data_IF_796746400626
#
_entry.id   IF_796746400626
#
_cell.length_a   1.000
_cell.length_b   1.000
_cell.length_c   1.000
_cell.angle_alpha   90.00
_cell.angle_beta   90.00
_cell.angle_gamma   90.00
#
_symmetry.space_group_name_H-M   'P 1'
#
loop_
_entity.id
_entity.type
_entity.pdbx_description
1 polymer ?
#
# COMPACT_ATOMS: atom_id res chain seq x y z
N UNK A 1 12.58 -60.06 -42.49
CA UNK A 1 13.31 -57.86 -42.52
C UNK A 1 12.75 -57.44 -43.83
N UNK A 2 11.89 -56.72 -43.33
CA UNK A 2 11.24 -55.63 -43.64
C UNK A 2 11.54 -54.28 -43.30
N UNK A 3 12.27 -53.64 -44.44
CA UNK A 3 12.64 -52.19 -44.53
C UNK A 3 11.40 -50.93 -44.07
N UNK A 4 11.17 -50.42 -43.04
CA UNK A 4 10.21 -49.36 -43.41
C UNK A 4 11.07 -48.06 -44.43
N UNK A 5 10.50 -47.71 -44.91
CA UNK A 5 10.54 -46.57 -45.40
C UNK A 5 10.01 -45.39 -45.11
N UNK A 6 10.84 -44.31 -44.52
CA UNK A 6 10.09 -42.96 -43.66
C UNK A 6 10.38 -42.11 -45.29
N UNK A 7 8.50 -41.51 -45.09
CA UNK A 7 8.40 -40.01 -46.02
C UNK A 7 9.16 -39.32 -45.58
N UNK A 8 9.58 -37.87 -46.28
CA UNK A 8 10.30 -36.93 -45.93
C UNK A 8 8.83 -35.89 -45.29
N UNK A 9 9.24 -35.01 -44.63
CA UNK A 9 7.98 -34.12 -44.07
C UNK A 9 8.41 -32.96 -44.92
N UNK A 10 7.51 -32.69 -45.08
CA UNK A 10 7.11 -30.92 -46.28
C UNK A 10 7.33 -30.01 -45.36
N UNK A 11 8.24 -29.11 -45.92
CA UNK A 11 8.10 -27.97 -44.94
C UNK A 11 7.37 -26.63 -45.55
N UNK A 12 6.68 -26.28 -44.56
CA UNK A 12 5.52 -25.08 -44.83
C UNK A 12 5.91 -23.64 -44.37
N UNK A 13 5.66 -22.84 -46.03
CA UNK A 13 6.12 -21.75 -46.43
C UNK A 13 5.46 -20.90 -45.53
N UNK A 14 5.32 -20.24 -44.41
CA UNK A 14 5.07 -19.28 -43.55
C UNK A 14 4.70 -18.10 -45.01
N UNK A 15 3.69 -17.77 -44.41
CA UNK A 15 2.72 -16.47 -45.34
C UNK A 15 3.25 -15.35 -44.52
N UNK A 16 4.46 -14.17 -44.95
CA UNK A 16 4.24 -12.94 -44.42
C UNK A 16 2.83 -12.27 -44.14
N UNK A 17 2.58 -11.12 -43.57
CA UNK A 17 1.45 -10.49 -43.17
C UNK A 17 1.02 -9.68 -44.30
N UNK A 18 -0.13 -9.90 -44.25
CA UNK A 18 -0.86 -8.99 -45.69
C UNK A 18 -1.14 -7.46 -45.60
N UNK A 19 -1.25 -6.70 -47.00
CA UNK A 19 -0.56 -5.57 -47.11
C UNK A 19 -1.76 -4.92 -46.49
N UNK A 20 -3.02 -5.78 -45.85
CA UNK A 20 -4.27 -4.63 -45.33
C UNK A 20 -3.86 -4.30 -43.99
N UNK A 21 -3.12 -4.92 -43.05
CA UNK A 21 -2.52 -4.17 -41.94
C UNK A 21 -1.36 -3.22 -41.70
N UNK A 22 -0.98 -2.71 -42.80
CA UNK A 22 -0.08 -1.91 -42.96
C UNK A 22 -1.02 -0.04 -42.75
N UNK A 23 -2.15 -0.74 -43.67
CA UNK A 23 -2.80 0.93 -44.11
C UNK A 23 -3.38 1.52 -42.62
N UNK A 24 -4.60 0.06 -42.01
CA UNK A 24 -4.68 0.95 -40.39
C UNK A 24 -3.78 1.75 -39.40
N UNK A 25 -2.37 1.73 -39.76
CA UNK A 25 -1.57 1.90 -38.48
C UNK A 25 -1.18 3.30 -39.17
N UNK A 26 -1.51 4.01 -40.21
CA UNK A 26 -1.02 5.43 -41.15
C UNK A 26 -2.38 6.08 -41.01
N UNK A 27 -3.57 5.76 -40.63
CA UNK A 27 -4.59 6.38 -40.47
C UNK A 27 -4.62 7.00 -39.11
N UNK A 28 -4.05 6.21 -38.00
CA UNK A 28 -4.75 6.77 -36.92
C UNK A 28 -3.62 7.92 -36.33
N UNK A 29 -2.45 7.50 -36.92
CA UNK A 29 -1.17 8.81 -36.77
C UNK A 29 -1.85 10.39 -37.35
N UNK A 30 -2.36 10.07 -38.31
CA UNK A 30 -2.57 11.86 -38.74
C UNK A 30 -4.17 12.16 -38.09
N UNK A 31 -5.04 11.21 -37.78
CA UNK A 31 -6.15 11.86 -36.67
C UNK A 31 -5.42 12.19 -35.47
N UNK A 32 -4.69 11.99 -34.63
CA UNK A 32 -3.83 12.41 -33.76
C UNK A 32 -3.53 14.03 -34.09
N UNK A 33 -2.61 14.34 -35.57
CA UNK A 33 -2.17 15.99 -35.98
C UNK A 33 -3.48 16.58 -36.06
N UNK A 34 -3.82 15.90 -36.54
CA UNK A 34 -5.17 16.86 -37.36
C UNK A 34 -5.70 17.84 -35.63
N UNK A 35 -6.28 16.75 -34.66
CA UNK A 35 -6.71 17.39 -33.34
C UNK A 35 -5.44 18.08 -32.70
N UNK A 36 -4.33 17.82 -32.43
CA UNK A 36 -3.53 19.10 -32.05
C UNK A 36 -3.14 20.45 -32.31
N UNK A 37 -3.50 20.33 -33.67
CA UNK A 37 -3.08 21.69 -34.56
C UNK A 37 -4.77 22.62 -35.00
N UNK A 38 -5.91 21.82 -34.48
CA UNK A 38 -7.22 22.69 -34.16
C UNK A 38 -7.16 23.16 -33.03
N UNK A 39 -6.79 22.58 -32.07
CA UNK A 39 -6.71 22.79 -30.51
C UNK A 39 -5.72 24.23 -30.30
N UNK A 40 -4.42 24.19 -31.01
CA UNK A 40 -3.66 25.06 -31.15
C UNK A 40 -3.81 27.12 -31.78
N UNK A 41 -5.26 27.09 -32.62
CA UNK A 41 -5.36 28.16 -33.23
C UNK A 41 -6.59 28.59 -32.57
N UNK A 42 -7.15 28.25 -31.64
CA UNK A 42 -8.59 28.81 -30.98
C UNK A 42 -8.12 29.85 -30.09
N UNK A 43 -7.29 29.80 -29.96
CA UNK A 43 -6.96 30.61 -28.47
C UNK A 43 -6.53 32.35 -28.70
N UNK A 44 -6.57 32.74 -30.40
CA UNK A 44 -5.73 34.24 -30.12
C UNK A 44 -7.17 34.95 -30.78
N UNK A 45 -8.44 34.96 -30.97
CA UNK A 45 -8.94 35.93 -31.44
C UNK A 45 -10.39 35.65 -30.13
N UNK A 46 -10.27 36.32 -29.20
CA UNK A 46 -11.38 37.08 -28.60
C UNK A 46 -10.83 37.80 -27.55
N UNK A 47 -10.90 39.06 -27.71
CA UNK A 47 -10.31 40.45 -26.94
C UNK A 47 -11.61 40.41 -25.72
N UNK A 48 -11.42 40.47 -24.03
CA UNK A 48 -12.02 40.75 -23.70
C UNK A 48 -12.18 42.47 -23.56
N UNK A 49 -13.25 43.17 -23.19
CA UNK A 49 -13.81 44.54 -23.35
C UNK A 49 -13.05 45.10 -21.71
N UNK A 50 -12.32 46.09 -21.40
CA UNK A 50 -12.30 46.95 -19.99
C UNK A 50 -13.67 46.94 -19.81
N UNK A 51 -13.88 47.10 -18.08
CA UNK A 51 -14.35 47.42 -17.15
C UNK A 51 -13.75 47.94 -16.21
N UNK A 52 -13.88 49.36 -16.54
CA UNK A 52 -13.03 50.34 -15.63
C UNK A 52 -14.43 50.92 -14.74
N UNK A 53 -14.26 50.75 -13.74
CA UNK A 53 -15.15 52.04 -12.79
C UNK A 53 -16.30 51.32 -11.71
N UNK A 54 -15.51 51.27 -10.12
CA UNK A 54 -16.40 51.79 -9.40
C UNK A 54 -15.33 51.96 -8.06
N UNK A 55 -15.35 52.97 -7.99
CA UNK A 55 -14.74 53.78 -6.58
C UNK A 55 -15.71 53.70 -5.33
N UNK A 56 -15.16 53.13 -4.64
CA UNK A 56 -15.87 53.01 -3.16
C UNK A 56 -15.14 53.31 -2.24
N UNK A 57 -15.62 54.45 -1.35
CA UNK A 57 -14.43 55.43 -0.57
C UNK A 57 -14.06 54.83 0.75
N UNK A 58 -13.68 54.82 1.41
CA UNK A 58 -12.90 54.00 2.85
C UNK A 58 -13.77 54.65 3.75
N UNK A 59 -15.04 54.97 4.03
CA UNK A 59 -15.57 54.92 5.36
C UNK A 59 -15.51 54.76 6.68
N UNK A 60 -14.75 55.31 7.88
CA UNK A 60 -14.18 54.65 8.74
C UNK A 60 -15.26 54.48 9.62
N UNK A 61 -14.86 53.31 10.11
CA UNK A 61 -15.77 52.80 11.58
C UNK A 61 -14.35 52.52 12.50
N UNK A 62 -14.24 53.37 13.44
CA UNK A 62 -13.42 52.96 14.59
C UNK A 62 -14.11 51.95 15.57
N UNK A 63 -13.90 50.81 15.96
CA UNK A 63 -14.92 50.20 17.06
C UNK A 63 -13.36 49.99 17.92
N UNK A 64 -13.09 50.52 19.04
CA UNK A 64 -12.13 50.73 19.91
C UNK A 64 -12.64 49.58 20.67
N UNK A 65 -12.15 48.24 21.09
CA UNK A 65 -12.40 47.30 22.04
C UNK A 65 -11.15 47.55 23.31
N UNK A 66 -11.79 47.80 24.27
CA UNK A 66 -10.41 47.91 25.12
C UNK A 66 -10.02 46.63 25.62
N UNK A 67 -8.43 46.32 25.57
CA UNK A 67 -7.87 45.40 25.43
C UNK A 67 -7.39 46.09 26.94
N UNK A 68 -7.55 45.27 28.46
CA UNK A 68 -7.36 45.51 29.60
C UNK A 68 -5.81 44.33 29.50
N UNK A 69 -4.60 45.13 30.13
CA UNK A 69 -3.62 44.89 30.49
C UNK A 69 -3.41 43.54 30.81
N UNK A 70 -2.62 43.17 30.31
CA UNK A 70 -1.96 41.33 30.76
C UNK A 70 -1.04 41.91 31.88
N UNK A 71 -1.17 40.84 32.83
CA UNK A 71 -0.09 41.57 34.05
C UNK A 71 1.18 40.67 33.36
N UNK A 72 2.51 41.29 33.44
CA UNK A 72 3.33 40.51 32.78
C UNK A 72 3.53 38.86 33.74
N UNK A 73 4.18 37.79 32.93
CA UNK A 73 4.46 36.86 33.51
C UNK A 73 5.84 36.83 34.14
N UNK A 74 5.87 36.55 35.76
CA UNK A 74 6.72 36.17 36.08
C UNK A 74 8.25 35.52 35.91
N UNK A 75 8.46 35.53 35.40
CA UNK A 75 9.95 34.40 34.25
C UNK A 75 10.60 34.31 35.89
N UNK A 76 10.27 32.95 36.29
CA UNK A 76 11.35 32.74 37.29
C UNK A 76 12.46 32.67 36.91
N UNK A 77 13.95 32.89 37.03
CA UNK A 77 14.78 32.85 36.79
C UNK A 77 15.93 31.08 37.35
N UNK A 78 15.47 30.49 36.90
CA UNK A 78 16.62 29.04 37.93
C UNK A 78 18.12 29.40 37.70
N UNK A 79 18.53 29.72 38.76
CA UNK A 79 20.10 29.45 38.66
C UNK A 79 20.65 28.61 37.97
N UNK A 80 21.93 28.40 37.12
CA UNK A 80 22.20 27.27 36.64
C UNK A 80 22.99 26.18 37.55
N UNK A 81 23.22 26.51 38.31
CA UNK A 81 24.15 25.97 39.81
C UNK A 81 23.19 24.92 40.54
N UNK A 82 21.74 24.74 40.75
CA UNK A 82 21.21 24.15 41.08
C UNK A 82 20.44 22.60 40.26
N UNK A 83 20.91 21.99 39.36
CA UNK A 83 20.63 21.01 38.54
C UNK A 83 21.61 19.93 39.15
N UNK A 84 21.35 18.56 40.17
CA UNK A 84 22.48 17.76 40.46
C UNK A 84 22.74 16.88 39.36
N UNK A 85 23.63 17.39 39.10
CA UNK A 85 24.60 16.23 37.02
C UNK A 85 24.44 14.70 37.70
N UNK A 86 23.23 14.43 37.12
CA UNK A 86 23.14 12.53 37.29
C UNK A 86 24.07 12.20 36.36
N UNK A 87 25.08 12.09 36.94
CA UNK A 87 26.17 11.08 35.60
C UNK A 87 25.60 9.74 35.52
N UNK A 88 24.83 9.85 34.82
CA UNK A 88 24.42 8.20 34.08
C UNK A 88 25.60 7.56 33.12
N UNK A 89 26.34 6.96 34.02
CA UNK A 89 27.09 6.26 33.80
C UNK A 89 26.64 4.77 32.98
N UNK A 90 26.49 5.14 32.04
CA UNK A 90 26.43 3.98 31.03
C UNK A 90 27.42 3.38 30.71
N UNK A 91 27.40 1.93 31.38
CA UNK A 91 28.71 1.10 31.70
C UNK A 91 28.32 0.53 29.72
N UNK A 92 29.69 1.27 29.15
CA UNK A 92 30.54 0.66 27.61
C UNK A 92 29.63 -0.41 27.50
N UNK A 93 30.12 -1.71 28.05
CA UNK A 93 30.35 -3.52 28.24
C UNK A 93 28.79 -4.06 28.30
N UNK A 94 28.18 -3.29 27.95
CA UNK A 94 26.57 -3.95 27.98
C UNK A 94 25.82 -3.88 26.63
N UNK A 95 26.31 -3.22 25.30
CA UNK A 95 26.22 -2.98 24.45
C UNK A 95 26.37 -4.20 23.63
N UNK A 96 27.14 -5.49 24.12
CA UNK A 96 26.57 -7.11 23.53
C UNK A 96 25.65 -6.67 22.61
N UNK A 97 25.50 -6.51 21.49
CA UNK A 97 24.07 -6.99 20.57
C UNK A 97 23.46 -8.01 20.78
N UNK A 98 22.60 -7.84 22.06
CA UNK A 98 21.38 -9.15 22.23
C UNK A 98 20.96 -9.51 20.52
N UNK A 99 21.96 -10.82 20.30
CA UNK A 99 21.24 -11.51 19.28
C UNK A 99 19.58 -11.69 19.77
N UNK A 100 19.01 -11.24 18.64
CA UNK A 100 16.94 -11.13 19.34
C UNK A 100 17.41 -13.17 18.81
N UNK A 101 16.85 -13.53 20.31
CA UNK A 101 17.11 -15.35 20.16
C UNK A 101 16.11 -15.80 18.67
N UNK A 102 17.12 -16.67 18.06
CA UNK A 102 16.14 -17.31 16.84
C UNK A 102 15.15 -17.81 17.28
N UNK A 103 13.68 -17.42 16.54
CA UNK A 103 12.63 -18.19 16.80
C UNK A 103 12.75 -19.69 17.12
N UNK A 104 12.36 -20.57 18.03
CA UNK A 104 12.43 -21.81 17.88
C UNK A 104 10.96 -22.50 17.37
N UNK A 105 10.92 -23.09 16.17
CA UNK A 105 10.25 -23.39 15.23
C UNK A 105 10.37 -23.23 13.75
N UNK A 106 9.66 -24.08 12.68
CA UNK A 106 10.20 -23.64 11.66
C UNK A 106 9.93 -22.69 10.90
N UNK A 107 11.08 -21.53 10.43
CA UNK A 107 10.80 -20.86 9.35
C UNK A 107 8.95 -20.11 8.78
N UNK A 108 8.69 -19.30 9.22
CA UNK A 108 7.07 -19.19 8.65
C UNK A 108 7.05 -17.49 7.43
N UNK A 109 6.21 -17.76 6.75
CA UNK A 109 5.62 -16.86 5.52
C UNK A 109 4.91 -16.73 5.51
N UNK A 110 4.22 -15.03 5.23
CA UNK A 110 2.91 -15.36 4.66
C UNK A 110 2.98 -14.31 3.78
N UNK A 111 1.87 -14.37 2.41
CA UNK A 111 2.29 -14.05 1.20
C UNK A 111 0.76 -13.34 1.06
N UNK A 112 0.31 -11.73 0.50
CA UNK A 112 -0.53 -10.90 0.16
C UNK A 112 -0.56 -11.04 -1.10
N UNK A 113 -2.02 -11.27 -1.85
CA UNK A 113 -2.27 -10.55 -3.41
C UNK A 113 -2.54 -9.27 -3.19
N UNK A 114 -2.37 -8.02 -4.10
CA UNK A 114 -2.79 -7.06 -3.92
C UNK A 114 -3.55 -6.80 -5.39
N UNK A 115 -4.14 -5.46 -5.18
CA UNK A 115 -4.78 -5.09 -6.83
C UNK A 115 -5.88 -5.83 -6.75
N UNK A 116 -6.80 -6.50 -6.19
CA UNK A 116 -7.70 -7.27 -6.54
C UNK A 116 -9.35 -6.47 -6.52
N UNK A 117 -9.84 -7.57 -7.49
CA UNK A 117 -11.36 -6.83 -7.90
C UNK A 117 -11.63 -6.01 -8.67
N UNK A 118 -10.37 -5.55 -9.80
CA UNK A 118 -10.43 -5.27 -11.26
C UNK A 118 -10.72 -5.83 -12.43
N UNK A 119 -9.53 -7.08 -12.03
CA UNK A 119 -9.86 -7.94 -12.78
C UNK A 119 -10.58 -9.40 -12.20
N UNK A 120 -11.54 -9.55 -12.91
CA UNK A 120 -12.28 -10.64 -12.29
C UNK A 120 -11.74 -12.06 -12.69
N UNK A 121 -10.98 -12.24 -14.00
CA UNK A 121 -10.12 -13.46 -14.13
C UNK A 121 -8.92 -13.67 -13.35
N UNK A 122 -8.20 -12.51 -13.15
CA UNK A 122 -6.71 -12.92 -12.06
C UNK A 122 -7.43 -12.83 -10.88
N UNK A 123 -8.66 -12.25 -10.56
CA UNK A 123 -8.97 -12.31 -8.83
C UNK A 123 -9.07 -13.69 -8.62
N UNK A 124 -10.09 -14.60 -9.73
CA UNK A 124 -10.43 -15.89 -9.16
C UNK A 124 -8.87 -16.87 -9.14
N UNK A 125 -7.94 -16.53 -10.45
CA UNK A 125 -6.68 -17.58 -10.47
C UNK A 125 -6.21 -17.38 -8.96
N UNK A 126 -5.90 -16.02 -8.05
CA UNK A 126 -5.82 -15.52 -6.67
C UNK A 126 -6.41 -16.22 -5.87
N UNK A 127 -7.99 -16.18 -6.17
CA UNK A 127 -8.63 -17.02 -5.05
C UNK A 127 -8.59 -18.78 -5.18
N UNK A 128 -8.26 -19.31 -6.19
CA UNK A 128 -7.45 -20.78 -6.36
C UNK A 128 -5.98 -20.88 -5.64
N UNK A 129 -4.95 -19.95 -5.39
CA UNK A 129 -4.38 -20.64 -4.25
C UNK A 129 -4.55 -20.84 -3.57
N UNK A 130 -3.69 -21.48 -2.30
CA UNK A 130 -3.65 -22.21 -1.24
C UNK A 130 -4.45 -20.85 -0.04
N UNK A 131 -5.18 -21.16 0.79
CA UNK A 131 -6.10 -20.03 1.82
C UNK A 131 -5.45 -19.57 2.74
N UNK A 132 -4.29 -19.92 2.67
CA UNK A 132 -3.40 -19.27 3.43
C UNK A 132 -3.06 -18.24 2.89
N UNK A 133 -3.10 -17.64 1.48
CA UNK A 133 -2.60 -16.58 0.94
C UNK A 133 -3.44 -15.21 1.43
N UNK A 134 -2.96 -14.59 1.65
CA UNK A 134 -4.55 -13.07 2.00
C UNK A 134 -4.83 -12.52 1.06
N UNK A 135 -5.82 -12.30 0.27
CA UNK A 135 -6.44 -11.62 -0.52
C UNK A 135 -6.72 -9.99 -0.18
N UNK A 136 -5.98 -9.07 -1.21
CA UNK A 136 -6.42 -7.38 -0.55
C UNK A 136 -6.94 -6.43 -1.87
N UNK A 137 -8.16 -6.28 -1.37
CA UNK A 137 -9.08 -6.22 -2.65
C UNK A 137 -8.99 -4.35 -2.45
N UNK A 138 -9.20 -3.79 -3.87
CA UNK A 138 -9.19 -2.22 -4.18
C UNK A 138 -10.89 -1.89 -3.56
N UNK A 139 -11.26 -1.15 -2.82
CA UNK A 139 -12.45 -0.82 -2.72
C UNK A 139 -13.40 -0.39 -4.10
N UNK A 140 -13.24 0.32 -5.00
CA UNK A 140 -13.83 1.69 -6.13
C UNK A 140 -14.12 0.48 -7.15
N UNK A 141 -13.63 -1.14 -7.57
CA UNK A 141 -13.99 -1.68 -8.86
C UNK A 141 -15.51 -2.09 -8.16
N UNK A 142 -16.35 -2.27 -9.29
CA UNK A 142 -17.87 -2.56 -8.89
C UNK A 142 -17.99 -3.97 -8.32
N UNK A 143 -17.03 -5.04 -9.14
CA UNK A 143 -17.09 -6.59 -8.86
C UNK A 143 -16.66 -6.58 -7.35
N UNK A 144 -15.80 -5.85 -6.81
CA UNK A 144 -15.38 -6.08 -5.56
C UNK A 144 -15.66 -6.97 -4.21
N UNK A 145 -17.26 -6.42 -3.88
CA UNK A 145 -18.20 -6.37 -3.14
C UNK A 145 -18.99 -8.08 -3.38
N UNK A 146 -18.81 -8.66 -4.76
CA UNK A 146 -18.98 -10.31 -4.65
C UNK A 146 -17.55 -11.27 -4.83
N UNK A 147 -16.74 -10.86 -5.45
CA UNK A 147 -15.21 -11.58 -5.25
C UNK A 147 -14.45 -11.15 -3.94
N UNK A 148 -14.72 -10.73 -3.31
CA UNK A 148 -14.13 -10.67 -1.75
C UNK A 148 -15.15 -11.63 -1.00
N UNK A 149 -16.42 -11.69 -1.58
CA UNK A 149 -16.93 -12.81 -1.16
C UNK A 149 -16.91 -14.26 -1.24
N UNK A 150 -16.92 -14.53 -2.49
CA UNK A 150 -16.00 -15.48 -3.21
C UNK A 150 -15.08 -16.06 -2.28
N UNK A 151 -13.73 -15.26 -2.35
CA UNK A 151 -11.91 -15.41 -1.40
C UNK A 151 -12.93 -15.82 -0.05
N UNK A 152 -13.65 -14.72 0.49
CA UNK A 152 -13.78 -15.36 2.07
C UNK A 152 -14.68 -16.44 2.08
N UNK A 153 -15.51 -17.41 0.92
CA UNK A 153 -15.86 -18.44 1.09
C UNK A 153 -14.84 -19.56 0.50
N UNK A 154 -14.03 -18.86 0.17
CA UNK A 154 -13.20 -20.45 -0.37
C UNK A 154 -12.24 -20.12 1.06
N UNK A 155 -11.80 -19.39 2.41
CA UNK A 155 -11.43 -19.50 2.99
C UNK A 155 -10.19 -18.64 3.46
N UNK A 156 -9.79 -17.65 2.38
CA UNK A 156 -9.06 -16.72 2.31
C UNK A 156 -9.22 -15.59 3.34
N UNK A 157 -8.12 -14.96 4.21
CA UNK A 157 -7.84 -13.36 4.85
C UNK A 157 -8.51 -12.47 3.60
N UNK A 158 -9.07 -11.88 4.16
CA UNK A 158 -9.33 -10.65 3.23
C UNK A 158 -9.16 -9.01 4.15
N UNK A 159 -8.46 -8.22 3.37
CA UNK A 159 -7.54 -7.14 3.36
C UNK A 159 -9.03 -5.93 2.74
N UNK A 160 -8.55 -4.90 3.01
CA UNK A 160 -8.85 -3.64 2.36
C UNK A 160 -7.74 -2.89 1.56
N UNK A 161 -7.72 -3.36 0.17
CA UNK A 161 -6.23 -2.27 -0.03
C UNK A 161 -6.63 -0.99 -0.68
N UNK A 162 -6.37 -0.09 0.68
CA UNK A 162 -7.01 1.25 0.90
C UNK A 162 -6.19 2.55 -0.05
N UNK A 163 -6.47 3.03 -0.79
CA UNK A 163 -6.08 3.85 -1.61
C UNK A 163 -5.47 5.52 -1.06
N UNK A 164 -4.41 5.76 -0.95
CA UNK A 164 -4.02 6.97 -0.55
C UNK A 164 -2.65 7.37 -1.57
N UNK A 165 -2.52 8.73 -1.38
CA UNK A 165 -1.50 10.04 -1.92
C UNK A 165 -0.59 8.83 -2.11
N UNK A 166 0.05 9.34 -3.26
CA UNK A 166 1.58 8.92 -3.57
C UNK A 166 2.23 10.53 -3.89
N UNK A 167 3.34 10.05 -3.49
CA UNK A 167 4.66 10.88 -3.79
C UNK A 167 4.44 11.69 -5.50
N UNK A 168 4.40 10.71 -6.00
CA UNK A 168 4.54 10.76 -7.49
C UNK A 168 3.44 10.98 -8.32
N UNK A 169 3.00 11.32 -9.78
CA UNK A 169 1.63 11.57 -10.48
C UNK A 169 0.78 10.43 -10.27
N UNK A 170 1.48 9.30 -9.75
CA UNK A 170 0.27 8.08 -9.49
C UNK A 170 -1.06 8.67 -9.09
N UNK A 171 -2.26 7.55 -9.72
CA UNK A 171 -3.73 8.21 -9.21
C UNK A 171 -3.89 7.00 -8.64
N UNK A 172 -3.92 7.05 -7.29
CA UNK A 172 -4.29 5.88 -6.34
C UNK A 172 -5.99 5.58 -6.71
N UNK A 173 -6.64 5.78 -7.11
CA UNK A 173 -8.38 5.82 -7.62
C UNK A 173 -9.01 6.43 -6.73
N UNK A 174 -10.34 6.24 -7.04
CA UNK A 174 -11.75 7.02 -6.44
C UNK A 174 -11.54 7.01 -4.60
N UNK A 175 -11.90 8.24 -4.30
CA UNK A 175 -11.80 8.20 -2.53
C UNK A 175 -10.49 7.82 -2.12
N UNK A 176 -9.80 7.84 -2.65
CA UNK A 176 -7.62 8.21 -1.93
C UNK A 176 -8.03 8.81 -0.66
N UNK A 177 -7.21 8.17 0.56
CA UNK A 177 -6.93 9.54 1.39
C UNK A 177 -6.02 10.42 0.98
N UNK A 178 -5.61 11.31 1.16
CA UNK A 178 -5.53 12.29 0.71
C UNK A 178 -4.43 13.30 2.18
N UNK A 179 -3.64 14.08 2.39
CA UNK A 179 -3.27 14.61 3.04
C UNK A 179 -4.00 16.37 3.02
N UNK A 180 -4.26 16.72 1.82
CA UNK A 180 -5.15 18.03 1.75
C UNK A 180 -6.91 17.62 1.57
N UNK A 181 -7.35 16.63 2.62
CA UNK A 181 -8.39 16.52 3.04
C UNK A 181 -8.28 16.67 3.90
N UNK A 182 -9.35 17.20 4.80
CA UNK A 182 -9.89 17.47 6.24
C UNK A 182 -9.98 16.06 6.77
N UNK A 183 -9.19 15.80 8.21
CA UNK A 183 -9.13 14.24 9.03
C UNK A 183 -10.89 13.50 8.76
N UNK A 184 -12.18 14.42 8.78
CA UNK A 184 -12.85 14.08 9.10
C UNK A 184 -13.57 13.18 7.62
N UNK A 185 -13.12 13.70 6.43
CA UNK A 185 -13.06 13.36 5.11
C UNK A 185 -12.65 12.14 4.81
N UNK A 186 -11.03 11.85 5.33
CA UNK A 186 -10.21 11.22 4.81
C UNK A 186 -10.57 9.98 6.10
N UNK A 187 -11.81 10.17 7.27
CA UNK A 187 -12.18 8.95 7.95
C UNK A 187 -13.32 8.32 7.26
N UNK A 188 -14.17 9.89 6.91
CA UNK A 188 -15.19 9.08 6.03
C UNK A 188 -14.84 8.19 4.30
N UNK A 189 -13.68 8.35 3.64
CA UNK A 189 -13.24 7.65 2.89
C UNK A 189 -12.60 6.15 3.14
N UNK A 190 -12.43 5.97 4.36
CA UNK A 190 -12.28 5.04 4.87
C UNK A 190 -13.16 3.96 5.32
N UNK A 191 -14.33 5.05 6.01
CA UNK A 191 -15.44 4.29 6.48
C UNK A 191 -16.05 3.41 5.01
N UNK A 192 -16.41 4.79 3.69
CA UNK A 192 -16.54 3.74 2.39
C UNK A 192 -15.79 2.50 1.92
N UNK A 193 -14.81 2.56 1.78
CA UNK A 193 -13.55 1.72 1.34
C UNK A 193 -13.90 0.50 2.28
N UNK A 194 -13.82 0.46 3.65
CA UNK A 194 -14.24 -0.55 4.55
C UNK A 194 -15.56 -1.27 4.23
N UNK A 195 -17.06 -0.78 3.80
CA UNK A 195 -18.32 -1.22 3.27
C UNK A 195 -18.08 -1.85 1.94
N UNK A 196 -17.47 -1.13 1.21
CA UNK A 196 -16.84 -2.50 0.11
C UNK A 196 -16.12 -3.60 -0.15
N UNK A 197 -15.59 -3.97 1.23
CA UNK A 197 -15.06 -5.32 1.13
C UNK A 197 -15.44 -6.13 1.93
N UNK A 198 -16.66 -6.83 1.80
CA UNK A 198 -17.02 -7.76 3.59
C UNK A 198 -16.10 -8.55 3.77
N UNK A 199 -16.01 -8.40 4.82
CA UNK A 199 -15.48 -9.74 5.47
C UNK A 199 -13.93 -9.82 5.54
N UNK A 200 -13.54 -8.13 5.68
CA UNK A 200 -12.43 -7.88 5.85
C UNK A 200 -11.83 -8.32 7.28
N UNK A 201 -10.25 -8.15 7.28
CA UNK A 201 -9.73 -8.68 8.70
C UNK A 201 -8.31 -7.33 9.08
N UNK A 202 -8.06 -6.36 8.09
CA UNK A 202 -7.30 -5.68 7.82
C UNK A 202 -7.06 -4.68 6.80
N UNK A 203 -6.42 -3.93 6.74
CA UNK A 203 -6.10 -2.82 5.81
C UNK A 203 -4.63 -2.79 5.70
N UNK A 204 -4.24 -2.16 4.14
CA UNK A 204 -3.04 -2.22 3.40
C UNK A 204 -3.10 -0.57 2.51
N UNK A 205 -2.33 -0.17 2.34
CA UNK A 205 -2.23 0.87 1.43
C UNK A 205 -1.80 0.21 -0.07
N UNK A 206 -2.68 1.15 -1.13
CA UNK A 206 -2.27 0.94 -2.39
C UNK A 206 -1.77 2.15 -2.48
N UNK A 207 -0.53 2.40 -3.03
CA UNK A 207 -0.04 3.85 -3.11
C UNK A 207 0.52 3.83 -1.59
N UNK A 208 0.28 5.50 -1.46
CA UNK A 208 0.40 6.19 -0.28
C UNK A 208 1.86 6.11 0.05
N UNK A 209 3.11 6.59 -0.97
CA UNK A 209 4.29 6.73 -0.47
C UNK A 209 4.30 7.92 0.05
N UNK A 210 3.47 9.43 0.19
CA UNK A 210 2.90 10.49 0.86
C UNK A 210 1.87 10.32 1.91
N UNK A 211 0.69 10.05 1.75
CA UNK A 211 0.03 9.94 2.62
C UNK A 211 0.91 8.94 4.12
N UNK A 212 1.35 7.80 3.91
CA UNK A 212 1.97 6.53 5.16
C UNK A 212 3.16 7.52 5.57
N UNK A 213 4.00 8.80 4.95
CA UNK A 213 4.87 9.11 5.40
C UNK A 213 4.68 10.72 6.12
N UNK A 214 3.36 11.21 6.08
CA UNK A 214 2.86 12.17 7.09
C UNK A 214 1.81 11.36 8.63
N UNK A 215 2.89 12.29 9.36
CA UNK A 215 2.17 11.35 11.06
C UNK A 215 0.77 11.57 11.21
N UNK A 216 0.29 13.24 11.07
CA UNK A 216 -0.60 13.57 11.12
C UNK A 216 -1.97 13.54 10.07
N UNK A 217 -1.55 13.23 8.56
CA UNK A 217 -2.93 12.17 7.93
C UNK A 217 -3.25 11.10 8.87
N UNK A 218 -1.88 10.27 9.20
CA UNK A 218 -2.47 8.76 9.67
C UNK A 218 -3.03 8.79 11.09
N UNK A 219 -2.81 9.39 11.94
CA UNK A 219 -3.34 9.70 13.29
C UNK A 219 -4.76 9.18 13.30
N UNK A 220 -5.46 10.27 12.43
CA UNK A 220 -7.36 10.09 12.41
C UNK A 220 -7.03 8.60 12.07
N UNK A 221 -6.79 8.28 11.19
CA UNK A 221 -6.77 6.75 10.36
C UNK A 221 -6.90 5.81 11.60
N UNK A 222 -5.91 5.75 12.26
CA UNK A 222 -5.26 4.63 13.38
C UNK A 222 -6.16 4.95 14.20
N UNK A 223 -6.65 6.28 14.52
CA UNK A 223 -7.61 6.13 15.84
C UNK A 223 -9.00 5.56 15.04
N UNK A 224 -9.16 5.65 14.19
CA UNK A 224 -10.67 4.47 13.46
C UNK A 224 -10.24 3.17 12.83
N UNK A 225 -9.42 2.98 13.04
CA UNK A 225 -9.20 1.59 12.88
C UNK A 225 -8.71 0.77 14.21
N UNK A 226 -8.04 1.23 15.78
CA UNK A 226 -8.41 1.20 16.54
C UNK A 226 -9.73 0.56 17.16
N UNK A 227 -11.06 1.58 17.34
CA UNK A 227 -12.08 1.37 17.49
C UNK A 227 -12.86 -0.12 16.46
N UNK A 228 -12.24 -0.34 15.67
CA UNK A 228 -12.57 -1.43 14.41
C UNK A 228 -11.91 -2.78 15.12
N UNK A 229 -11.31 -2.64 15.66
CA UNK A 229 -10.02 -3.87 15.84
C UNK A 229 -9.58 -4.77 14.72
N UNK A 230 -9.22 -3.77 13.87
CA UNK A 230 -8.42 -3.96 12.46
C UNK A 230 -7.02 -3.62 12.61
N UNK A 231 -6.09 -4.34 11.78
CA UNK A 231 -4.53 -4.37 11.77
C UNK A 231 -4.28 -3.25 10.67
N UNK A 232 -3.28 -2.68 10.47
CA UNK A 232 -2.77 -2.05 9.28
C UNK A 232 -1.24 -2.62 8.95
N UNK A 233 -1.63 -3.51 7.84
CA UNK A 233 -0.36 -4.11 6.79
C UNK A 233 0.37 -2.85 6.28
N UNK A 234 1.58 -2.61 5.96
CA UNK A 234 2.21 -1.21 5.44
C UNK A 234 3.08 -2.33 4.69
N UNK A 235 2.44 -2.23 3.28
CA UNK A 235 2.71 -2.08 2.24
C UNK A 235 4.15 -2.08 1.35
N UNK A 236 4.48 -0.77 2.75
CA UNK A 236 6.26 0.04 2.34
C UNK A 236 6.43 0.40 0.98
N UNK A 237 5.59 0.94 0.32
CA UNK A 237 5.61 2.27 -0.46
C UNK A 237 7.04 3.01 -0.56
N UNK A 238 7.34 3.82 0.75
CA UNK A 238 8.24 4.50 0.88
C UNK A 238 9.13 3.85 2.19
N UNK A 239 10.51 4.66 2.00
CA UNK A 239 11.63 4.05 3.79
C UNK A 239 11.27 5.15 4.76
N UNK A 240 10.05 6.03 4.36
CA UNK A 240 9.64 7.11 5.10
C UNK A 240 8.72 6.94 5.83
N UNK A 241 8.17 5.69 5.51
CA UNK A 241 6.61 5.41 6.16
C UNK A 241 6.77 5.33 7.45
N UNK A 242 5.86 6.21 8.17
CA UNK A 242 5.36 6.30 9.31
C UNK A 242 4.09 5.15 10.29
N UNK A 243 3.66 4.54 9.55
CA UNK A 243 2.66 3.47 10.21
C UNK A 243 3.34 2.97 11.24
N UNK A 244 4.36 2.41 11.52
CA UNK A 244 4.89 1.68 12.46
C UNK A 244 5.07 2.28 13.89
N UNK A 245 5.00 3.57 13.94
CA UNK A 245 5.04 4.57 14.57
C UNK A 245 4.02 5.21 15.17
N UNK A 246 3.04 5.45 14.14
CA UNK A 246 1.57 5.79 14.76
C UNK A 246 1.11 5.12 14.73
N UNK A 247 0.55 3.30 14.41
CA UNK A 247 -0.05 2.69 14.86
C UNK A 247 0.33 1.90 16.36
N UNK A 248 1.36 2.12 16.78
CA UNK A 248 2.05 1.67 18.08
C UNK A 248 1.31 2.80 18.96
N UNK A 249 1.61 4.40 18.88
CA UNK A 249 1.24 5.22 19.19
C UNK A 249 -0.60 5.39 19.96
N UNK A 250 -1.33 4.57 18.89
CA UNK A 250 -2.88 4.39 18.81
C UNK A 250 -2.81 2.89 19.11
N UNK A 251 -2.40 2.13 19.31
CA UNK A 251 -2.52 1.04 20.10
C UNK A 251 -3.19 -0.03 18.66
N UNK A 252 -2.64 0.07 17.40
CA UNK A 252 -3.25 -0.41 16.12
C UNK A 252 -2.10 -1.87 16.22
N UNK A 253 -2.65 -2.73 16.07
CA UNK A 253 -1.81 -3.71 15.42
C UNK A 253 -1.28 -3.54 14.09
N UNK A 254 0.28 -3.41 14.01
CA UNK A 254 0.52 -3.69 12.46
C UNK A 254 2.21 -4.49 12.19
N UNK A 255 2.30 -4.71 10.82
CA UNK A 255 3.47 -5.14 10.39
C UNK A 255 3.87 -4.70 8.91
N UNK A 256 4.77 -4.86 8.57
CA UNK A 256 5.51 -3.85 7.29
C UNK A 256 5.94 -5.63 6.48
N UNK A 257 5.54 -4.71 5.17
CA UNK A 257 6.11 -6.02 3.85
C UNK A 257 7.68 -6.10 4.15
N UNK A 258 8.33 -7.50 3.71
CA UNK A 258 9.48 -7.81 3.96
C UNK A 258 10.10 -7.73 2.42
N UNK A 259 9.18 -8.11 1.54
CA UNK A 259 9.78 -8.83 0.39
C UNK A 259 8.64 -8.49 -0.66
N UNK A 260 8.65 -7.71 -1.63
CA UNK A 260 8.14 -7.03 -3.05
C UNK A 260 8.44 -8.38 -4.01
N UNK A 261 7.14 -9.15 -4.23
CA UNK A 261 7.81 -10.22 -5.00
C UNK A 261 7.56 -10.00 -6.25
N UNK A 262 7.24 -9.00 -7.36
CA UNK A 262 7.03 -8.78 -8.62
C UNK A 262 7.45 -7.24 -8.99
N UNK A 263 7.91 -6.64 -8.29
CA UNK A 263 8.92 -5.14 -8.80
C UNK A 263 8.79 -5.69 -10.23
N UNK A 264 9.49 -6.17 -10.12
CA UNK A 264 10.02 -6.74 -11.74
C UNK A 264 9.03 -8.07 -12.47
N UNK A 265 8.15 -7.75 -13.67
CA UNK A 265 6.98 -8.50 -13.95
C UNK A 265 8.10 -9.46 -15.00
N UNK A 266 8.65 -10.60 -14.06
CA UNK A 266 9.53 -11.70 -14.74
C UNK A 266 9.69 -12.74 -13.64
N UNK A 267 9.50 -13.91 -14.76
CA UNK A 267 9.23 -14.81 -13.68
C UNK A 267 10.62 -15.78 -13.04
N UNK A 268 11.68 -15.03 -13.30
CA UNK A 268 12.86 -15.52 -12.30
C UNK A 268 13.63 -14.36 -11.53
N UNK A 269 12.82 -12.94 -11.61
CA UNK A 269 13.12 -12.08 -10.70
C UNK A 269 11.62 -12.58 -9.41
N UNK A 270 10.95 -12.96 -9.72
CA UNK A 270 9.71 -13.43 -8.81
C UNK A 270 10.16 -14.84 -7.92
N UNK A 271 10.73 -15.33 -8.63
CA UNK A 271 11.75 -16.58 -7.76
C UNK A 271 12.77 -16.56 -7.11
N UNK A 272 13.69 -15.20 -7.64
CA UNK A 272 14.32 -14.75 -6.54
C UNK A 272 13.95 -13.95 -5.43
N UNK A 273 12.90 -13.13 -5.80
CA UNK A 273 12.11 -12.42 -4.30
C UNK A 273 11.63 -13.72 -3.13
N UNK A 274 10.58 -14.76 -4.05
CA UNK A 274 10.52 -15.78 -3.35
C UNK A 274 11.71 -16.64 -2.49
N UNK A 275 12.57 -17.05 -2.83
CA UNK A 275 13.93 -17.43 -2.55
C UNK A 275 14.37 -16.19 -0.98
N UNK A 276 14.39 -15.10 -1.42
CA UNK A 276 14.65 -13.51 -0.57
C UNK A 276 13.62 -13.34 0.52
N UNK A 277 12.63 -14.38 0.64
CA UNK A 277 11.44 -14.51 1.36
C UNK A 277 11.89 -15.48 2.21
N UNK A 278 12.13 -16.29 1.97
CA UNK A 278 12.53 -17.73 2.25
C UNK A 278 14.13 -17.60 3.38
N UNK A 279 14.84 -16.88 2.39
CA UNK A 279 15.97 -16.35 3.79
C UNK A 279 15.57 -15.38 4.49
N UNK A 280 14.56 -14.59 4.53
CA UNK A 280 14.04 -13.77 5.62
C UNK A 280 13.45 -14.46 6.71
N UNK A 281 13.10 -15.30 6.40
CA UNK A 281 12.11 -16.29 7.32
C UNK A 281 13.25 -16.95 8.38
N UNK A 282 14.21 -17.84 7.84
CA UNK A 282 14.97 -18.64 8.20
C UNK A 282 15.78 -17.44 9.33
N UNK A 283 16.14 -16.13 8.99
CA UNK A 283 16.63 -15.36 9.82
C UNK A 283 15.99 -14.57 10.83
N UNK A 284 14.51 -14.47 10.77
CA UNK A 284 13.88 -13.22 11.00
C UNK A 284 12.96 -14.16 12.09
N UNK A 285 12.33 -15.65 11.85
CA UNK A 285 11.45 -16.46 12.14
C UNK A 285 10.11 -16.76 11.37
N UNK A 286 9.91 -15.33 10.75
CA UNK A 286 8.98 -14.59 10.05
C UNK A 286 9.09 -13.68 8.70
N UNK A 287 8.33 -13.72 7.87
CA UNK A 287 8.48 -12.60 6.51
C UNK A 287 7.47 -12.82 5.89
N UNK A 288 6.45 -11.54 5.51
CA UNK A 288 5.53 -11.34 4.82
C UNK A 288 6.32 -10.39 3.35
N UNK A 289 5.19 -11.15 2.56
CA UNK A 289 6.02 -10.61 1.05
C UNK A 289 4.33 -10.39 0.25
N UNK A 290 4.43 -9.43 -0.34
CA UNK A 290 2.84 -8.68 -1.04
C UNK A 290 3.90 -8.90 -2.38
N UNK A 291 2.61 -9.05 -3.58
CA UNK A 291 2.91 -9.03 -5.12
C UNK A 291 1.21 -9.23 -5.81
N UNK A 292 1.25 -8.39 -6.86
CA UNK A 292 -0.09 -8.49 -7.60
C UNK A 292 -0.46 -9.88 -8.62
N UNK A 293 -1.47 -9.86 -8.92
CA UNK A 293 -2.37 -10.57 -9.62
C UNK A 293 -2.16 -10.83 -11.15
N UNK A 294 -0.99 -10.51 -11.33
CA UNK A 294 -0.29 -11.14 -12.44
C UNK A 294 0.06 -12.52 -12.65
N UNK A 295 0.24 -13.19 -14.10
CA UNK A 295 -0.15 -14.51 -14.30
C UNK A 295 1.06 -15.23 -13.92
N UNK A 296 2.71 -14.59 -13.75
CA UNK A 296 3.67 -15.21 -13.76
C UNK A 296 3.86 -15.15 -11.84
N UNK A 297 3.49 -13.85 -11.44
CA UNK A 297 3.11 -13.59 -9.52
C UNK A 297 2.75 -15.36 -9.55
N UNK A 298 1.13 -15.38 -9.89
CA UNK A 298 0.10 -16.62 -9.11
C UNK A 298 1.03 -17.40 -9.48
N UNK A 299 1.58 -18.17 -11.15
CA UNK A 299 2.03 -19.18 -11.13
C UNK A 299 3.57 -19.63 -10.32
N UNK A 300 4.17 -18.57 -10.30
CA UNK A 300 5.62 -18.71 -9.26
C UNK A 300 4.97 -19.06 -7.74
N UNK A 301 3.67 -18.14 -7.10
CA UNK A 301 3.55 -18.78 -5.73
C UNK A 301 2.93 -20.02 -5.44
N UNK A 302 2.16 -20.20 -6.63
CA UNK A 302 1.33 -21.86 -7.03
C UNK A 302 2.37 -23.11 -6.59
N UNK A 303 3.77 -22.72 -7.17
CA UNK A 303 4.56 -23.22 -7.58
C UNK A 303 5.23 -23.40 -6.12
N UNK A 304 5.47 -22.48 -5.87
CA UNK A 304 6.78 -22.46 -4.52
C UNK A 304 6.02 -23.01 -3.26
N UNK A 305 4.65 -23.14 -3.24
CA UNK A 305 3.84 -23.17 -2.33
C UNK A 305 3.75 -24.85 -1.82
N UNK A 306 3.61 -25.57 -3.24
CA UNK A 306 3.76 -26.67 -3.46
C UNK A 306 5.18 -27.39 -3.52
N UNK A 307 6.34 -26.93 -3.47
CA UNK A 307 7.42 -27.51 -3.83
C UNK A 307 8.25 -26.98 -2.91
N UNK A 308 8.04 -25.76 -1.57
CA UNK A 308 8.91 -25.57 -0.94
C UNK A 308 9.09 -26.19 0.49
N UNK A 309 9.39 -27.44 0.65
CA UNK A 309 9.48 -28.02 2.07
C UNK A 309 10.75 -26.79 2.83
N UNK A 310 10.24 -27.31 4.41
CA UNK A 310 10.51 -26.71 5.39
C UNK A 310 10.51 -24.81 5.39
N UNK A 311 9.57 -24.91 4.63
CA UNK A 311 9.07 -23.01 5.48
C UNK A 311 7.52 -23.65 5.38
N UNK A 312 6.89 -23.04 6.48
CA UNK A 312 6.04 -23.08 6.75
C UNK A 312 4.78 -21.38 6.49
N UNK A 313 3.88 -21.89 5.38
CA UNK A 313 3.06 -20.62 4.91
C UNK A 313 1.88 -20.82 5.63
N UNK A 314 1.60 -19.92 6.49
CA UNK A 314 0.93 -19.30 7.00
C UNK A 314 -0.22 -17.92 6.91
N UNK A 315 -1.73 -17.99 7.77
CA UNK A 315 -2.18 -16.77 7.45
C UNK A 315 -1.72 -15.74 8.26
N UNK A 316 -2.28 -14.43 7.29
CA UNK A 316 -1.19 -13.28 7.51
C UNK A 316 -1.12 -12.57 8.75
N UNK A 317 -2.89 -13.09 9.25
CA UNK A 317 -2.71 -12.84 11.17
C UNK A 317 -1.85 -13.29 11.78
N UNK A 318 -1.98 -14.68 11.57
CA UNK A 318 -0.62 -15.60 12.57
C UNK A 318 0.38 -14.65 12.18
N UNK A 319 1.26 -14.49 11.30
CA UNK A 319 2.48 -13.74 10.61
C UNK A 319 2.53 -12.20 11.29
N UNK A 320 1.55 -11.31 11.09
CA UNK A 320 1.21 -10.29 12.27
C UNK A 320 1.39 -10.90 13.51
N UNK A 321 1.00 -11.13 14.31
CA UNK A 321 0.88 -11.12 15.51
C UNK A 321 2.31 -12.11 16.14
N UNK A 322 3.01 -12.79 15.21
CA UNK A 322 4.67 -13.15 15.59
C UNK A 322 5.67 -11.99 15.43
N UNK A 323 5.02 -10.95 14.22
CA UNK A 323 5.64 -10.09 14.29
C UNK A 323 5.84 -8.77 14.73
N UNK A 324 4.35 -8.79 15.95
CA UNK A 324 4.30 -7.67 16.55
C UNK A 324 5.02 -7.80 17.78
N UNK A 325 5.66 -6.36 18.24
CA UNK A 325 6.36 -6.15 19.50
C UNK A 325 5.22 -6.99 20.63
N UNK A 326 6.38 -7.27 21.65
CA UNK A 326 5.52 -8.16 22.65
C UNK A 326 5.23 -8.02 23.71
N UNK A 327 5.33 -6.07 23.44
CA UNK A 327 4.36 -4.78 24.34
C UNK A 327 3.37 -4.73 25.07
N UNK A 328 2.23 -5.33 23.62
CA UNK A 328 1.04 -5.35 23.56
C UNK A 328 0.49 -5.93 25.28
N UNK A 329 1.57 -7.26 25.91
CA UNK A 329 0.69 -7.93 26.87
C UNK A 329 0.48 -7.29 27.96
N UNK A 330 1.13 -6.39 28.65
CA UNK A 330 1.22 -5.83 29.24
C UNK A 330 -0.38 -4.36 29.52
N UNK A 331 -0.65 -4.03 28.48
CA UNK A 331 -1.77 -3.48 28.48
C UNK A 331 -2.81 -4.33 28.27
N UNK A 332 -2.84 -5.56 28.32
CA UNK A 332 -3.92 -6.74 28.83
C UNK A 332 -3.92 -7.01 29.79
N UNK A 333 -3.33 -6.52 30.68
CA UNK A 333 -3.21 -7.32 32.37
C UNK A 333 -3.78 -5.64 32.44
N UNK A 334 -3.72 -5.28 32.31
CA UNK A 334 -4.37 -3.38 33.14
C UNK A 334 -5.94 -3.24 32.70
N UNK A 335 -6.36 -4.35 32.30
CA UNK A 335 -8.49 -4.14 32.33
C UNK A 335 -8.69 -4.72 33.02
#
# INVERSE_FOLDING_TARGET
MAMLRLKPIRKSKRRGPSREVLRIADGAFWIVLVFAVAFGAGRLATGFPNLLGLFVSPGAIAAQADIAPVEPIVRMSIAPDDVPAMRMTIATDDIAAAASPVPSGPPTVAIVIDDLGADAIHTRRAIALPKQVALSFLPYPQDTPRLAREASRAGHEILVHLPMEALGPQNPGPNALMIAQAPEENVRRLDWALSRVPGFIGVNNHEGSRFTSDHNALAPVMEALVTRHVFFLDSKTTAESQVASVAFAYGVTSAARDVFLDDVDNIDAIAGALRTLERKAKEQGVAIAIGHPRESTLDAIAYWAAHTPGIKLVRLSEAIRLKAPKQNSLALLRR
#
